data_IF_601259421960
#
_entry.id   IF_601259421960
#
_cell.length_a   1.000
_cell.length_b   1.000
_cell.length_c   1.000
_cell.angle_alpha   90.00
_cell.angle_beta   90.00
_cell.angle_gamma   90.00
#
_symmetry.space_group_name_H-M   'P 1'
#
loop_
_entity.id
_entity.type
_entity.pdbx_description
1 polymer ?
#
# COMPACT_ATOMS: atom_id res chain seq x y z
N UNK A 1 5.38 -2.84 26.27
CA UNK A 1 6.19 -3.25 25.78
C UNK A 1 6.16 -2.56 24.13
N UNK A 2 7.29 -1.90 23.84
CA UNK A 2 7.31 -0.72 22.52
C UNK A 2 8.07 -1.80 21.43
N UNK A 3 7.48 -1.78 20.39
CA UNK A 3 8.57 -1.88 19.08
C UNK A 3 8.93 -0.53 18.11
N UNK A 4 9.75 -1.20 17.78
CA UNK A 4 10.06 0.02 16.81
C UNK A 4 10.75 -0.60 15.24
N UNK A 5 10.48 -0.45 14.01
CA UNK A 5 10.94 -1.00 13.10
C UNK A 5 11.39 0.39 11.77
N UNK A 6 11.58 -0.31 10.53
CA UNK A 6 12.16 0.54 9.76
C UNK A 6 10.46 0.38 9.21
N UNK A 7 10.05 -0.37 8.90
CA UNK A 7 8.82 -0.04 8.01
C UNK A 7 6.99 -0.89 8.76
N UNK A 8 6.09 -0.57 8.76
CA UNK A 8 4.86 -1.09 9.47
C UNK A 8 5.00 -2.32 8.88
N UNK A 9 3.60 -3.09 9.71
CA UNK A 9 3.56 -3.97 9.91
C UNK A 9 2.49 -4.02 8.81
N UNK A 10 2.18 -5.10 7.72
CA UNK A 10 0.97 -5.48 7.66
C UNK A 10 -0.38 -5.70 8.43
N UNK A 11 -1.58 -5.27 8.55
CA UNK A 11 -2.68 -5.58 9.39
C UNK A 11 -1.98 -4.13 10.53
N UNK A 12 -1.42 -2.65 10.39
CA UNK A 12 -1.52 -1.77 11.12
C UNK A 12 -2.55 -0.96 10.77
N UNK A 13 -2.88 -0.35 9.72
CA UNK A 13 -3.83 0.17 9.39
C UNK A 13 -2.69 1.48 8.87
N UNK A 14 -1.66 1.72 9.09
CA UNK A 14 -1.06 2.49 8.72
C UNK A 14 -1.44 2.67 7.44
N UNK A 15 -2.35 3.61 6.64
CA UNK A 15 -2.67 3.58 4.85
C UNK A 15 -1.78 5.03 4.59
N UNK A 16 -1.27 5.59 5.60
CA UNK A 16 -0.51 6.73 4.62
C UNK A 16 0.97 6.32 3.30
N UNK A 17 0.32 5.56 2.47
CA UNK A 17 1.37 5.74 1.69
C UNK A 17 1.27 5.73 0.41
N UNK A 18 2.67 5.69 -0.03
CA UNK A 18 2.91 6.43 -1.05
C UNK A 18 2.67 5.33 -1.85
N UNK A 19 2.57 5.93 -3.22
CA UNK A 19 2.29 5.17 -4.73
C UNK A 19 3.51 4.05 -5.15
N UNK A 20 4.80 4.75 -4.61
CA UNK A 20 6.21 4.11 -4.96
C UNK A 20 6.05 2.66 -4.36
N UNK A 21 5.08 2.48 -2.84
CA UNK A 21 5.41 1.42 -2.30
C UNK A 21 4.56 0.20 -2.52
N UNK A 22 3.20 0.54 -2.74
CA UNK A 22 2.23 -0.26 -3.40
C UNK A 22 2.05 -0.43 -5.05
N UNK A 23 3.35 0.49 -5.49
CA UNK A 23 3.72 -0.44 -6.81
C UNK A 23 4.78 -1.41 -6.51
N UNK A 24 6.01 -1.19 -5.75
CA UNK A 24 7.21 -1.89 -5.53
C UNK A 24 6.58 -2.60 -4.94
N UNK A 25 5.49 -3.41 -4.31
CA UNK A 25 5.30 -4.20 -2.92
C UNK A 25 6.18 -4.05 -2.02
N UNK A 26 6.37 -2.81 -1.79
CA UNK A 26 7.93 -2.87 -0.79
C UNK A 26 6.56 -1.82 0.64
N UNK A 27 5.81 -1.88 1.00
CA UNK A 27 4.81 -0.67 2.11
C UNK A 27 5.03 -1.77 3.92
N UNK A 28 5.51 -2.97 3.68
CA UNK A 28 5.28 -3.40 5.11
C UNK A 28 6.10 -4.09 5.41
N UNK A 29 6.53 -4.71 6.20
CA UNK A 29 7.44 -5.94 6.66
C UNK A 29 7.24 -7.05 5.82
N UNK A 30 8.12 -7.83 5.72
CA UNK A 30 8.48 -9.27 5.01
C UNK A 30 7.27 -9.14 3.85
N UNK A 31 6.45 -7.51 3.33
CA UNK A 31 5.63 -8.05 2.56
C UNK A 31 5.59 -9.02 1.12
N UNK A 32 6.77 -9.22 0.82
CA UNK A 32 6.85 -10.20 -0.28
C UNK A 32 6.25 -11.66 -0.08
N UNK A 33 6.48 -11.79 1.46
CA UNK A 33 6.01 -13.58 1.53
C UNK A 33 4.87 -13.27 2.01
N UNK A 34 3.85 -13.82 1.73
CA UNK A 34 2.31 -14.03 2.15
C UNK A 34 2.30 -14.84 3.33
N UNK A 35 2.89 -15.84 4.02
CA UNK A 35 2.76 -16.03 5.20
C UNK A 35 3.76 -15.38 6.49
N UNK A 36 4.53 -15.34 5.76
CA UNK A 36 5.25 -14.28 7.25
C UNK A 36 5.12 -13.01 7.14
N UNK A 37 4.54 -12.19 6.14
CA UNK A 37 4.32 -10.64 6.36
C UNK A 37 2.81 -10.58 7.42
N UNK A 38 2.31 -11.92 7.65
CA UNK A 38 1.40 -11.61 8.84
C UNK A 38 1.50 -12.23 10.12
N UNK A 39 3.07 -12.90 10.27
CA UNK A 39 3.13 -13.29 11.26
C UNK A 39 3.63 -11.83 12.67
N UNK A 40 3.67 -10.97 12.21
CA UNK A 40 3.73 -9.54 13.30
C UNK A 40 2.20 -9.41 13.82
N UNK A 41 1.70 -9.31 12.51
CA UNK A 41 0.28 -9.08 13.28
C UNK A 41 -0.34 -9.70 14.25
N UNK A 42 -0.12 -11.07 13.96
CA UNK A 42 -0.17 -12.48 14.65
C UNK A 42 0.21 -11.98 16.18
N UNK A 43 1.52 -12.20 16.02
CA UNK A 43 2.46 -11.95 17.32
C UNK A 43 1.21 -10.35 18.27
N UNK A 44 1.30 -9.59 17.69
CA UNK A 44 0.56 -8.65 18.24
C UNK A 44 -0.96 -9.04 18.69
N UNK A 45 -1.27 -9.26 18.53
CA UNK A 45 -2.76 -9.90 18.33
C UNK A 45 -2.40 -10.84 19.54
N UNK A 46 -1.81 -12.25 19.71
CA UNK A 46 -2.03 -12.82 20.46
C UNK A 46 -0.78 -12.71 22.30
N UNK A 47 -0.56 -11.28 21.96
CA UNK A 47 0.73 -10.49 22.67
C UNK A 47 0.21 -9.39 23.17
N UNK A 48 -0.89 -8.83 24.15
CA UNK A 48 -1.70 -7.58 24.90
C UNK A 48 -0.54 -7.03 25.67
N UNK A 49 0.51 -7.37 25.88
CA UNK A 49 1.57 -6.66 26.56
C UNK A 49 2.71 -5.50 25.73
N UNK A 50 2.11 -5.86 24.20
CA UNK A 50 2.48 -5.00 23.30
C UNK A 50 1.86 -3.96 22.39
N UNK A 51 1.93 -2.62 23.52
CA UNK A 51 1.39 -1.66 23.29
C UNK A 51 1.22 -0.14 22.48
N UNK A 52 2.69 -0.50 21.61
CA UNK A 52 2.85 0.43 20.44
C UNK A 52 3.87 0.12 19.60
N UNK A 53 3.68 0.06 18.52
CA UNK A 53 4.53 -0.22 17.51
C UNK A 53 4.39 0.90 16.49
N UNK A 54 6.09 1.53 16.39
CA UNK A 54 6.52 2.36 15.52
C UNK A 54 7.19 2.11 14.57
N UNK A 55 7.22 3.03 13.53
CA UNK A 55 7.53 2.90 11.89
C UNK A 55 7.86 3.95 11.44
N UNK A 56 8.88 4.17 10.55
CA UNK A 56 8.74 5.12 9.54
C UNK A 56 8.70 4.29 8.23
N UNK A 57 9.65 4.79 7.06
CA UNK A 57 9.79 3.95 5.76
C UNK A 57 8.80 4.96 5.10
N UNK A 58 7.55 5.80 5.56
CA UNK A 58 7.30 6.48 4.34
C UNK A 58 7.73 7.73 4.02
N UNK A 59 8.31 8.49 5.47
CA UNK A 59 9.10 9.74 5.21
C UNK A 59 8.19 10.48 5.08
N UNK A 60 6.75 10.74 5.44
CA UNK A 60 5.59 11.50 5.46
C UNK A 60 5.78 12.30 7.00
N UNK A 61 4.89 13.14 6.89
CA UNK A 61 4.76 13.88 8.40
C UNK A 61 3.78 13.23 9.16
N UNK A 62 3.52 13.60 10.55
CA UNK A 62 2.13 12.94 11.08
C UNK A 62 0.46 13.86 10.99
N UNK A 63 0.21 14.42 9.92
CA UNK A 63 -0.61 15.38 9.28
C UNK A 63 -1.50 14.32 9.09
N UNK A 64 -1.12 13.18 8.50
CA UNK A 64 -2.21 12.42 7.43
C UNK A 64 -3.31 11.16 8.69
N UNK A 65 -4.29 11.53 7.90
CA UNK A 65 -5.40 10.48 8.55
C UNK A 65 -5.00 9.27 9.49
N UNK A 66 -4.01 8.36 8.89
CA UNK A 66 -3.63 7.22 9.61
C UNK A 66 -2.11 7.47 9.85
N UNK A 67 -1.99 8.30 10.24
CA UNK A 67 -0.66 8.54 10.95
C UNK A 67 -0.10 7.81 12.04
N UNK A 68 -1.58 7.84 12.79
CA UNK A 68 -1.68 7.01 13.80
C UNK A 68 -3.00 5.79 13.69
N UNK A 69 -2.87 4.90 14.12
CA UNK A 69 -3.92 3.93 14.41
C UNK A 69 -4.29 3.44 15.97
N UNK A 70 -5.47 3.46 16.25
CA UNK A 70 -5.83 3.01 17.32
C UNK A 70 -6.16 1.16 17.92
N UNK A 71 -6.32 0.67 19.03
CA UNK A 71 -7.01 -0.29 18.97
C UNK A 71 -8.32 -0.81 18.33
N UNK A 72 -9.04 -0.09 17.85
CA UNK A 72 -10.54 -0.22 17.47
C UNK A 72 -10.60 -0.83 15.89
N UNK A 73 -11.33 -2.14 15.68
CA UNK A 73 -11.52 -2.63 14.82
C UNK A 73 -10.61 -3.46 13.43
N UNK A 74 -11.01 -4.50 12.92
CA UNK A 74 -10.07 -4.63 12.00
C UNK A 74 -8.98 -6.14 13.27
N UNK A 75 -9.14 -6.24 14.19
CA UNK A 75 -9.01 -7.90 15.24
C UNK A 75 -7.39 -7.12 15.24
N UNK A 76 -7.17 -5.53 15.59
CA UNK A 76 -5.76 -5.19 16.13
C UNK A 76 -4.83 -4.88 17.55
N UNK A 77 -5.71 -6.06 18.09
CA UNK A 77 -5.68 -5.99 19.56
C UNK A 77 -5.50 -5.27 20.37
N UNK A 78 -4.11 -4.33 21.35
CA UNK A 78 -3.99 -3.46 21.77
C UNK A 78 -3.18 -2.79 21.90
N UNK A 79 -2.34 -2.76 20.62
CA UNK A 79 -1.16 -2.12 20.20
C UNK A 79 -2.04 -0.90 19.13
N UNK A 80 -1.15 0.53 20.13
CA UNK A 80 -1.48 2.07 18.82
C UNK A 80 -0.44 1.64 18.06
N UNK A 81 -0.69 1.95 16.84
CA UNK A 81 0.31 1.75 15.67
C UNK A 81 0.64 3.02 15.39
N UNK A 82 1.99 3.77 14.92
CA UNK A 82 2.20 5.18 14.41
C UNK A 82 3.45 5.43 13.88
N UNK A 83 3.22 6.20 12.90
CA UNK A 83 4.18 6.65 12.30
C UNK A 83 5.06 7.51 12.85
N UNK A 84 6.60 7.20 12.00
CA UNK A 84 7.70 8.10 12.82
C UNK A 84 8.16 8.81 11.48
N UNK A 85 7.95 10.05 11.32
CA UNK A 85 8.38 11.09 10.48
C UNK A 85 9.89 10.84 10.41
N UNK A 86 10.14 11.98 9.43
CA UNK A 86 12.21 12.29 9.37
C UNK A 86 12.49 13.49 9.84
N UNK A 87 13.24 13.59 10.48
CA UNK A 87 14.31 15.49 11.11
C UNK A 87 14.62 15.97 9.61
N UNK A 88 15.10 15.28 8.44
CA UNK A 88 15.83 15.97 7.60
C UNK A 88 15.10 16.23 6.55
N UNK A 89 15.36 18.11 5.72
CA UNK A 89 14.66 18.34 4.69
C UNK A 89 14.83 17.46 3.65
N UNK A 90 15.74 16.51 3.11
CA UNK A 90 16.58 15.78 2.46
C UNK A 90 15.79 14.37 2.03
N UNK A 91 15.47 14.24 3.11
CA UNK A 91 14.66 12.87 3.04
C UNK A 91 12.97 12.63 3.29
N UNK A 92 12.67 14.23 3.73
CA UNK A 92 11.36 14.24 3.95
C UNK A 92 10.36 14.30 2.29
N UNK A 93 9.35 13.38 1.80
CA UNK A 93 8.88 14.08 1.03
C UNK A 93 7.64 14.65 1.02
N UNK A 94 7.12 15.32 1.85
CA UNK A 94 6.11 16.45 2.31
C UNK A 94 6.86 17.75 2.44
N UNK A 95 8.29 18.08 2.87
CA UNK A 95 8.74 18.94 3.06
C UNK A 95 8.70 19.24 4.78
N UNK A 96 7.82 18.54 5.74
CA UNK A 96 7.58 18.70 6.85
C UNK A 96 8.91 17.70 7.48
N UNK A 97 9.23 18.23 8.98
CA UNK A 97 10.31 17.76 9.50
C UNK A 97 10.12 17.35 10.65
N UNK A 98 9.46 16.17 11.30
CA UNK A 98 8.96 15.39 12.19
C UNK A 98 9.04 14.47 12.84
N UNK A 99 9.46 14.57 14.24
CA UNK A 99 9.78 13.17 14.83
C UNK A 99 8.18 13.40 16.17
N UNK A 100 8.76 11.87 17.05
CA UNK A 100 7.50 11.28 17.82
C UNK A 100 8.24 11.35 18.91
N UNK A 101 7.78 12.20 20.01
CA UNK A 101 7.96 12.02 21.60
C UNK A 101 7.06 11.47 22.45
N UNK A 102 7.49 10.01 23.13
CA UNK A 102 6.61 9.42 23.75
C UNK A 102 6.65 10.11 25.37
N UNK A 103 5.50 10.13 26.32
CA UNK A 103 5.95 10.29 27.78
C UNK A 103 4.80 9.43 28.26
N UNK A 104 5.20 8.57 29.23
CA UNK A 104 4.43 7.52 29.65
C UNK A 104 5.02 6.99 31.09
N UNK A 105 3.45 6.65 31.78
CA UNK A 105 4.28 5.26 33.29
C UNK A 105 3.15 4.44 33.04
N UNK A 106 3.50 3.96 34.11
CA UNK A 106 2.54 2.60 34.58
C UNK A 106 1.05 2.83 33.92
N UNK A 107 0.39 4.23 33.82
CA UNK A 107 -1.19 3.82 33.87
C UNK A 107 -1.47 3.99 32.16
N UNK A 108 -0.30 4.58 31.33
CA UNK A 108 -0.38 4.74 30.11
C UNK A 108 0.68 5.84 29.72
N UNK A 109 0.21 6.02 28.17
CA UNK A 109 1.65 7.15 27.60
C UNK A 109 0.25 7.69 26.62
N UNK A 110 1.66 9.61 26.49
CA UNK A 110 1.33 10.16 25.99
C UNK A 110 2.11 10.24 24.47
N UNK A 111 1.66 10.44 23.40
CA UNK A 111 2.51 10.54 21.94
C UNK A 111 2.08 12.17 21.15
N UNK A 112 3.32 12.57 21.20
CA UNK A 112 3.52 14.37 20.74
C UNK A 112 4.40 14.09 19.58
N UNK A 113 3.77 15.08 18.70
CA UNK A 113 4.96 15.80 17.51
C UNK A 113 5.74 16.36 17.67
N UNK A 114 7.13 16.18 17.12
CA UNK A 114 7.83 17.12 17.55
C UNK A 114 8.34 17.97 16.11
N UNK A 115 7.73 19.37 15.92
CA UNK A 115 8.47 20.10 14.61
C UNK A 115 9.78 20.41 15.03
N UNK A 116 10.32 19.75 13.99
CA UNK A 116 11.91 20.38 13.86
C UNK A 116 12.03 21.75 12.87
N UNK A 117 11.50 21.93 12.31
CA UNK A 117 10.89 23.16 11.40
C UNK A 117 10.81 24.49 12.24
N UNK A 118 9.96 24.11 13.00
CA UNK A 118 9.56 25.18 14.26
C UNK A 118 10.46 25.29 15.80
N UNK A 119 11.91 24.64 15.56
CA UNK A 119 11.98 24.83 16.44
C UNK A 119 11.40 23.41 17.83
N UNK A 120 11.35 23.06 17.47
CA UNK A 120 10.70 21.78 18.33
C UNK A 120 9.48 21.88 18.75
N UNK A 121 8.46 22.86 18.28
CA UNK A 121 8.12 22.67 18.88
C UNK A 121 6.67 21.52 19.34
N UNK A 122 5.65 21.22 20.23
CA UNK A 122 5.44 20.03 20.66
C UNK A 122 3.75 20.35 20.11
N UNK A 123 2.94 18.91 19.70
CA UNK A 123 1.61 19.17 19.65
C UNK A 123 1.47 17.78 19.84
N UNK A 124 0.76 17.31 21.03
CA UNK A 124 -0.26 16.39 21.39
C UNK A 124 -0.95 15.54 20.54
N UNK A 125 -0.39 14.38 20.30
CA UNK A 125 -1.70 13.36 19.05
C UNK A 125 -2.42 12.69 19.31
N UNK A 126 -2.09 11.82 20.36
CA UNK A 126 -2.99 10.67 21.06
C UNK A 126 -2.41 10.14 22.50
N UNK A 127 -3.74 10.52 23.49
CA UNK A 127 -2.88 9.31 25.05
C UNK A 127 -3.70 8.69 25.06
N UNK A 128 -2.77 7.64 25.66
CA UNK A 128 -3.27 5.93 25.41
C UNK A 128 -3.49 5.99 26.96
N UNK A 129 -4.39 5.12 27.95
CA UNK A 129 -4.58 4.73 29.17
C UNK A 129 -4.13 3.22 28.92
N UNK A 130 -3.25 2.69 29.64
CA UNK A 130 -3.66 1.05 30.16
C UNK A 130 -4.69 1.05 30.99
N UNK A 131 -5.79 0.15 30.70
CA UNK A 131 -7.21 -0.57 31.96
C UNK A 131 -6.39 -1.67 32.76
N UNK A 132 -6.82 -1.65 34.06
CA UNK A 132 -6.86 -3.32 34.56
C UNK A 132 -6.95 -4.16 34.02
N UNK A 133 -6.21 -5.33 34.15
CA UNK A 133 -6.56 -6.43 33.53
C UNK A 133 -8.08 -7.38 34.12
N UNK A 134 -9.18 -7.22 33.63
CA UNK A 134 -10.57 -7.68 33.87
C UNK A 134 -10.29 -9.41 34.13
N UNK A 135 -10.35 -9.62 35.66
CA UNK A 135 -10.30 -11.05 35.95
C UNK A 135 -11.79 -11.57 36.47
N UNK A 136 -12.44 -11.79 35.99
CA UNK A 136 -14.07 -12.15 36.21
C UNK A 136 -14.40 -13.35 36.36
N UNK A 137 -14.62 -14.11 37.88
CA UNK A 137 -14.75 -15.76 37.87
C UNK A 137 -13.43 -16.63 38.03
N UNK A 138 -12.24 -15.97 37.48
CA UNK A 138 -11.28 -17.02 37.48
C UNK A 138 -10.66 -16.60 36.24
N UNK A 139 -11.37 -15.98 34.74
CA UNK A 139 -10.80 -16.49 33.66
C UNK A 139 -10.44 -14.65 33.11
N UNK A 140 -9.09 -14.94 32.93
CA UNK A 140 -8.25 -14.15 32.34
C UNK A 140 -9.30 -13.03 30.57
N UNK A 141 -9.73 -11.85 31.26
CA UNK A 141 -10.76 -11.14 29.83
C UNK A 141 -9.49 -10.60 29.28
N UNK A 142 -8.48 -9.90 30.26
CA UNK A 142 -7.36 -9.59 29.07
C UNK A 142 -7.37 -8.10 29.41
N UNK A 143 -6.04 -7.22 29.14
CA UNK A 143 -5.96 -5.73 29.44
C UNK A 143 -6.40 -5.24 28.25
N UNK A 144 -7.46 -4.15 28.45
CA UNK A 144 -7.78 -3.27 27.61
C UNK A 144 -6.86 -1.97 27.14
N UNK A 145 -6.71 -1.23 26.25
CA UNK A 145 -6.14 -0.04 26.02
C UNK A 145 -6.82 0.98 25.18
N UNK A 146 -7.38 2.05 26.18
CA UNK A 146 -8.33 3.12 25.70
C UNK A 146 -7.58 4.23 25.23
N UNK A 147 -7.54 4.71 23.71
CA UNK A 147 -7.19 6.19 23.11
C UNK A 147 -7.81 6.92 22.58
N UNK A 148 -7.24 8.01 23.01
CA UNK A 148 -7.90 9.01 22.95
C UNK A 148 -7.13 10.23 21.47
N UNK A 149 -7.67 10.03 20.33
CA UNK A 149 -6.98 10.91 19.38
C UNK A 149 -6.98 12.18 19.82
N UNK A 150 -6.49 13.13 19.70
CA UNK A 150 -6.65 14.84 19.50
C UNK A 150 -6.64 15.20 18.04
N UNK A 151 -7.37 16.28 18.30
CA UNK A 151 -7.74 17.15 16.60
C UNK A 151 -6.92 18.18 16.37
N UNK A 152 -6.13 18.28 15.41
CA UNK A 152 -5.38 19.19 14.74
C UNK A 152 -5.84 20.04 13.62
N UNK A 153 -5.59 20.85 12.95
CA UNK A 153 -6.12 21.32 11.70
C UNK A 153 -5.24 20.63 10.81
N UNK A 154 -4.02 20.52 10.51
CA UNK A 154 -3.59 19.88 9.89
C UNK A 154 -3.40 18.49 9.55
N UNK A 155 -4.62 17.81 9.78
CA UNK A 155 -5.29 16.61 9.61
C UNK A 155 -5.69 16.78 8.41
N UNK A 156 -6.55 17.68 7.21
CA UNK A 156 -7.24 18.00 6.64
C UNK A 156 -6.45 18.53 5.32
N UNK A 157 -5.76 17.43 4.43
CA UNK A 157 -5.23 17.66 3.48
C UNK A 157 -5.41 16.74 1.93
N UNK A 158 -5.88 16.92 1.07
CA UNK A 158 -5.80 16.30 -0.31
C UNK A 158 -4.38 15.31 -0.94
N UNK A 159 -3.79 15.60 -0.04
CA UNK A 159 -2.07 15.06 -0.52
C UNK A 159 -1.81 13.81 -0.11
N UNK A 160 -1.23 13.22 -1.37
CA UNK A 160 -0.96 11.47 -1.09
C UNK A 160 -2.32 10.53 -1.11
N UNK A 161 -2.05 9.22 -1.59
CA UNK A 161 -2.53 7.97 -1.61
C UNK A 161 -2.66 7.56 -0.12
N UNK A 162 -4.01 7.96 0.23
CA UNK A 162 -4.98 7.67 1.21
C UNK A 162 -5.46 5.92 1.01
N UNK A 163 -4.82 4.98 1.35
CA UNK A 163 -4.90 3.38 1.14
C UNK A 163 -6.48 3.70 1.72
N UNK A 164 -7.64 3.44 0.66
CA UNK A 164 -8.78 2.71 1.04
C UNK A 164 -9.22 1.56 2.14
N UNK A 165 -10.09 1.71 2.78
CA UNK A 165 -10.46 0.26 3.20
C UNK A 165 -11.84 -0.49 3.15
N UNK A 166 -11.95 -0.75 2.69
CA UNK A 166 -13.57 -1.40 2.33
C UNK A 166 -14.57 -1.34 3.74
N UNK A 167 -15.50 -0.95 2.95
CA UNK A 167 -16.35 -0.66 4.27
C UNK A 167 -17.29 -2.16 3.81
N UNK A 168 -18.01 -2.03 5.09
CA UNK A 168 -19.03 -3.55 4.48
C UNK A 168 -20.35 -2.85 3.45
N UNK A 169 -20.38 -1.67 3.23
CA UNK A 169 -21.71 -1.26 2.57
C UNK A 169 -21.10 -0.66 1.30
N UNK A 170 -19.75 -1.17 0.71
CA UNK A 170 -19.14 -0.48 0.02
C UNK A 170 -19.66 -1.42 -1.49
N UNK A 171 -20.05 -0.93 -2.40
CA UNK A 171 -20.43 -1.29 -3.40
C UNK A 171 -20.07 -2.31 -4.40
N UNK A 172 -19.93 -3.48 -4.11
CA UNK A 172 -20.11 -4.74 -4.72
C UNK A 172 -19.71 -5.89 -3.67
N UNK A 173 -20.51 -6.20 -3.36
CA UNK A 173 -21.43 -7.90 -3.10
C UNK A 173 -21.70 -8.59 -4.01
N UNK A 174 -20.43 -8.65 -5.17
CA UNK A 174 -21.35 -10.03 -5.77
C UNK A 174 -20.85 -11.08 -5.54
N UNK A 175 -22.42 -11.59 -5.35
CA UNK A 175 -22.99 -13.18 -5.09
C UNK A 175 -23.23 -13.07 -6.55
N UNK A 176 -22.46 -13.80 -7.65
CA UNK A 176 -22.75 -14.34 -8.72
C UNK A 176 -24.04 -14.41 -9.06
N UNK A 177 -24.57 -13.47 -10.12
CA UNK A 177 -26.00 -13.68 -10.57
C UNK A 177 -25.97 -12.87 -12.11
N UNK A 178 -25.64 -13.32 -12.94
CA UNK A 178 -26.80 -13.23 -14.28
C UNK A 178 -25.88 -12.55 -15.41
N UNK A 179 -25.29 -11.20 -15.23
CA UNK A 179 -24.79 -10.76 -16.20
C UNK A 179 -23.49 -10.38 -16.32
N UNK A 180 -22.54 -10.29 -15.24
CA UNK A 180 -21.40 -10.11 -15.08
C UNK A 180 -20.62 -9.06 -15.07
N UNK A 181 -21.32 -8.04 -15.89
CA UNK A 181 -20.69 -6.58 -16.00
C UNK A 181 -20.81 -5.49 -14.99
N UNK A 182 -19.49 -5.48 -14.40
CA UNK A 182 -19.50 -4.43 -13.98
C UNK A 182 -18.84 -3.11 -13.07
N UNK A 183 -18.69 -2.47 -14.31
CA UNK A 183 -18.94 -0.77 -14.68
C UNK A 183 -19.44 0.11 -15.36
N UNK A 184 -19.69 0.82 -15.79
CA UNK A 184 -19.66 1.96 -16.62
C UNK A 184 -18.26 2.10 -17.39
N UNK A 185 -18.08 2.58 -18.81
CA UNK A 185 -16.91 2.66 -19.42
C UNK A 185 -16.55 4.01 -18.86
N UNK A 186 -14.66 3.96 -17.93
CA UNK A 186 -14.41 5.43 -17.29
C UNK A 186 -13.97 5.94 -19.29
N UNK A 187 -14.88 6.69 -19.54
CA UNK A 187 -14.81 7.82 -20.59
C UNK A 187 -13.83 8.87 -20.21
N UNK A 188 -13.54 9.19 -19.40
CA UNK A 188 -12.68 10.65 -19.09
C UNK A 188 -11.71 10.27 -17.73
N UNK A 189 -10.73 10.71 -17.52
CA UNK A 189 -9.51 10.68 -16.30
C UNK A 189 -10.22 10.88 -14.94
N UNK A 190 -11.15 12.03 -14.83
CA UNK A 190 -11.56 12.59 -13.89
C UNK A 190 -12.80 11.56 -13.15
N UNK A 191 -13.34 10.76 -13.85
CA UNK A 191 -14.59 10.16 -13.53
C UNK A 191 -14.03 8.62 -12.58
N UNK A 192 -12.93 8.31 -13.13
CA UNK A 192 -12.40 7.25 -12.35
C UNK A 192 -11.82 7.17 -10.98
N UNK A 193 -12.10 8.31 -10.44
CA UNK A 193 -11.81 8.68 -9.11
C UNK A 193 -12.61 8.64 -7.51
N UNK A 194 -13.60 8.95 -8.19
CA UNK A 194 -15.02 8.73 -7.19
C UNK A 194 -15.52 7.14 -7.11
N UNK A 195 -15.54 6.52 -8.08
CA UNK A 195 -16.22 5.07 -7.84
C UNK A 195 -15.52 3.95 -7.37
N UNK A 196 -16.28 3.67 -6.03
CA UNK A 196 -15.16 2.34 -5.25
C UNK A 196 -15.66 1.39 -5.62
N UNK A 197 -14.78 -0.06 -6.16
CA UNK A 197 -15.39 -1.35 -6.64
C UNK A 197 -14.65 -2.46 -5.96
N UNK A 198 -14.86 -3.35 -5.04
CA UNK A 198 -14.19 -4.27 -4.71
C UNK A 198 -14.90 -5.74 -4.55
N UNK A 199 -13.71 -6.58 -4.93
CA UNK A 199 -14.18 -8.05 -5.23
C UNK A 199 -13.45 -8.63 -4.65
N UNK A 200 -14.17 -10.18 -3.77
CA UNK A 200 -13.47 -11.07 -2.88
C UNK A 200 -13.59 -12.55 -4.20
N UNK A 201 -12.50 -13.00 -4.64
CA UNK A 201 -12.35 -13.60 -5.47
C UNK A 201 -12.34 -14.88 -4.44
N UNK A 202 -12.71 -15.92 -5.42
CA UNK A 202 -13.29 -17.81 -4.41
C UNK A 202 -11.78 -18.33 -4.34
N UNK A 203 -10.43 -17.48 -4.79
CA UNK A 203 -9.53 -18.20 -4.61
C UNK A 203 -9.02 -17.46 -3.08
N UNK A 204 -9.84 -16.86 -2.86
CA UNK A 204 -9.69 -15.70 -1.67
C UNK A 204 -8.80 -14.61 -1.60
N UNK A 205 -8.40 -14.55 -2.96
CA UNK A 205 -7.98 -12.76 -2.97
C UNK A 205 -8.48 -11.92 -3.11
N UNK A 206 -8.62 -10.51 -2.53
CA UNK A 206 -9.43 -9.09 -2.53
C UNK A 206 -8.87 -7.96 -3.21
N UNK A 207 -9.68 -7.80 -4.15
CA UNK A 207 -9.28 -7.14 -5.61
C UNK A 207 -9.90 -5.51 -4.78
N UNK A 208 -9.22 -4.51 -5.55
CA UNK A 208 -10.14 -3.46 -5.51
C UNK A 208 -9.66 -1.97 -6.46
N UNK A 209 -10.71 -1.30 -6.73
CA UNK A 209 -10.02 -0.01 -7.55
C UNK A 209 -9.47 1.16 -6.71
N UNK A 210 -8.56 1.68 -6.70
CA UNK A 210 -8.40 2.95 -5.69
C UNK A 210 -7.54 3.97 -7.18
N UNK A 211 -8.09 5.19 -6.71
CA UNK A 211 -7.32 6.43 -7.93
C UNK A 211 -7.23 5.57 -9.61
N UNK A 212 -8.68 4.94 -9.70
CA UNK A 212 -8.08 4.83 -11.49
C UNK A 212 -7.20 3.08 -11.44
N UNK A 213 -6.42 2.48 -10.12
CA UNK A 213 -5.86 1.62 -10.28
C UNK A 213 -6.90 -0.08 -10.08
N UNK A 214 -6.36 -1.05 -9.93
CA UNK A 214 -6.88 -2.20 -9.32
C UNK A 214 -5.61 -2.30 -8.71
N UNK A 215 -5.82 -2.65 -7.41
CA UNK A 215 -4.85 -3.08 -6.01
C UNK A 215 -5.63 -4.27 -5.57
N UNK A 216 -4.61 -5.07 -5.37
CA UNK A 216 -5.00 -6.64 -4.68
C UNK A 216 -4.40 -5.97 -3.00
N UNK A 217 -5.36 -6.71 -2.24
CA UNK A 217 -5.55 -6.47 -0.37
C UNK A 217 -5.25 -7.76 0.41
N UNK A 218 -4.66 -7.73 1.19
CA UNK A 218 -4.50 -9.01 2.29
C UNK A 218 -5.95 -9.18 2.62
N UNK A 219 -6.75 -10.51 2.48
CA UNK A 219 -7.83 -10.93 2.80
C UNK A 219 -8.40 -10.56 4.06
N UNK A 220 -6.98 -10.99 5.19
CA UNK A 220 -7.36 -10.72 7.00
C UNK A 220 -7.38 -9.02 7.33
N UNK A 221 -6.75 -8.65 6.65
CA UNK A 221 -6.42 -7.10 7.08
C UNK A 221 -6.68 -6.20 6.28
N UNK A 222 -7.35 -6.60 5.09
CA UNK A 222 -7.46 -5.41 4.09
C UNK A 222 -6.45 -4.70 4.01
N UNK A 223 -5.33 -4.74 4.15
CA UNK A 223 -3.79 -3.91 3.79
C UNK A 223 -3.62 -3.94 2.40
N UNK A 224 -3.59 -2.70 1.54
CA UNK A 224 -3.16 -3.16 0.16
C UNK A 224 -1.79 -3.84 -0.33
N UNK A 225 -1.58 -4.98 -1.03
CA UNK A 225 -0.37 -5.30 -0.91
C UNK A 225 0.50 -4.85 -2.54
N UNK A 226 -0.53 -4.75 -3.58
CA UNK A 226 0.16 -3.95 -4.31
C UNK A 226 -0.95 -3.99 -5.52
N UNK A 227 -0.25 -2.93 -6.76
CA UNK A 227 -1.15 -3.03 -8.17
C UNK A 227 -0.87 -4.21 -9.00
N UNK A 228 -2.21 -4.71 -9.29
CA UNK A 228 -2.66 -5.33 -10.17
C UNK A 228 -2.70 -4.82 -11.89
N UNK A 229 -3.94 -4.16 -11.44
CA UNK A 229 -3.59 -3.04 -13.49
C UNK A 229 -3.74 -1.66 -12.86
N UNK A 230 -2.34 -0.84 -13.71
CA UNK A 230 -2.33 0.12 -13.56
C UNK A 230 -3.17 1.07 -14.43
N UNK A 231 -3.49 2.47 -14.44
CA UNK A 231 -4.33 3.59 -14.59
C UNK A 231 -4.09 3.83 -16.21
N UNK A 232 -3.04 3.59 -16.77
CA UNK A 232 -3.14 3.43 -18.39
C UNK A 232 -3.47 1.94 -18.94
N UNK A 233 -3.39 1.81 -18.12
CA UNK A 233 -4.66 -0.19 -18.46
C UNK A 233 -6.08 -0.14 -18.40
N UNK A 234 -6.56 0.56 -18.07
CA UNK A 234 -7.86 0.59 -17.50
C UNK A 234 -8.38 1.87 -18.42
N UNK A 235 -8.10 2.58 -19.06
CA UNK A 235 -8.52 3.82 -19.94
C UNK A 235 -9.40 2.97 -21.15
N UNK A 236 -10.38 3.62 -21.23
CA UNK A 236 -11.29 2.54 -22.60
C UNK A 236 -11.17 1.20 -21.89
N UNK A 237 -11.25 0.45 -20.79
CA UNK A 237 -11.55 -0.54 -20.70
C UNK A 237 -12.52 -0.34 -19.23
N UNK A 238 -13.44 -1.55 -19.27
CA UNK A 238 -14.71 -2.29 -18.68
C UNK A 238 -13.69 -3.40 -17.67
N UNK A 239 -14.15 -3.49 -16.30
CA UNK A 239 -13.78 -4.55 -15.50
C UNK A 239 -14.71 -5.55 -14.96
N UNK A 240 -14.25 -6.74 -15.47
CA UNK A 240 -15.10 -7.87 -14.85
C UNK A 240 -15.03 -8.99 -14.06
N UNK A 241 -15.47 -9.46 -13.19
CA UNK A 241 -14.96 -10.84 -12.55
C UNK A 241 -16.31 -11.90 -12.77
N UNK A 242 -15.45 -12.75 -13.18
CA UNK A 242 -16.55 -14.36 -13.96
C UNK A 242 -16.05 -14.99 -13.33
N UNK A 243 -17.02 -16.09 -12.94
CA UNK A 243 -16.51 -17.66 -12.67
C UNK A 243 -15.72 -18.25 -14.07
N UNK A 244 -15.10 -19.45 -13.15
CA UNK A 244 -13.70 -19.53 -14.49
C UNK A 244 -14.85 -21.22 -14.68
N UNK A 245 -16.00 -21.88 -14.01
CA UNK A 245 -16.35 -23.04 -13.82
C UNK A 245 -16.13 -23.94 -13.43
N UNK A 246 -14.62 -23.92 -12.92
CA UNK A 246 -13.63 -24.84 -11.86
C UNK A 246 -13.26 -24.41 -10.55
N UNK A 247 -14.85 -23.77 -9.79
CA UNK A 247 -14.97 -23.01 -8.34
C UNK A 247 -13.59 -21.93 -8.24
N UNK A 248 -13.12 -21.71 -9.21
CA UNK A 248 -12.09 -20.22 -9.55
C UNK A 248 -13.03 -19.09 -9.88
N UNK A 249 -12.31 -18.12 -10.37
CA UNK A 249 -12.70 -16.51 -10.79
C UNK A 249 -11.44 -15.80 -11.46
N UNK A 250 -12.24 -15.29 -12.43
CA UNK A 250 -11.11 -14.33 -13.16
C UNK A 250 -11.45 -13.32 -13.26
N UNK A 251 -10.35 -12.27 -13.28
CA UNK A 251 -10.45 -10.81 -13.49
C UNK A 251 -10.44 -10.37 -15.19
N UNK A 252 -11.02 -9.46 -15.99
CA UNK A 252 -11.00 -9.36 -16.89
C UNK A 252 -11.07 -8.30 -17.26
N UNK A 253 -10.43 -7.39 -18.54
CA UNK A 253 -10.57 -6.09 -18.84
C UNK A 253 -10.69 -6.27 -20.37
N UNK A 254 -12.00 -5.78 -20.60
CA UNK A 254 -12.75 -5.76 -21.91
C UNK A 254 -12.77 -4.19 -22.23
N UNK A 255 -12.85 -4.16 -23.94
CA UNK A 255 -14.06 -2.83 -24.04
C UNK A 255 -15.01 -2.87 -24.81
N UNK A 256 -15.85 -2.02 -24.90
CA UNK A 256 -17.54 -2.61 -25.40
C UNK A 256 -16.97 -2.36 -27.20
N UNK A 257 -15.99 -1.75 -27.51
CA UNK A 257 -15.87 -1.39 -28.92
C UNK A 257 -15.03 -2.18 -29.52
N UNK A 258 -14.23 -3.44 -28.92
CA UNK A 258 -13.20 -4.03 -29.38
C UNK A 258 -13.54 -5.62 -28.91
N UNK A 259 -13.36 -6.55 -29.71
CA UNK A 259 -13.68 -8.26 -28.85
C UNK A 259 -12.82 -8.33 -28.41
N UNK A 260 -11.95 -7.51 -28.08
CA UNK A 260 -10.62 -7.90 -27.20
C UNK A 260 -10.24 -8.36 -25.64
N UNK A 261 -10.36 -9.15 -25.19
CA UNK A 261 -10.28 -9.14 -23.59
C UNK A 261 -9.10 -9.82 -23.28
N UNK A 262 -8.68 -9.05 -22.25
CA UNK A 262 -7.49 -9.65 -21.39
C UNK A 262 -7.93 -9.99 -19.90
N UNK A 263 -7.37 -11.33 -19.86
CA UNK A 263 -7.46 -12.45 -18.90
C UNK A 263 -6.27 -11.50 -17.83
N UNK A 264 -6.36 -11.31 -16.55
CA UNK A 264 -5.53 -10.87 -15.38
C UNK A 264 -5.03 -12.37 -15.20
N UNK A 265 -4.03 -12.98 -15.02
CA UNK A 265 -3.60 -14.03 -14.42
C UNK A 265 -3.27 -13.72 -13.21
N UNK A 266 -3.38 -14.70 -12.22
CA UNK A 266 -2.38 -14.54 -10.86
C UNK A 266 -1.12 -14.98 -11.29
N UNK A 267 -0.19 -14.62 -10.14
CA UNK A 267 1.36 -15.15 -10.25
C UNK A 267 1.43 -16.54 -9.64
N UNK A 268 2.66 -17.15 -9.99
CA UNK A 268 2.71 -19.02 -9.37
C UNK A 268 2.33 -19.03 -7.61
N UNK A 269 2.56 -17.84 -7.20
CA UNK A 269 2.86 -17.55 -5.20
C UNK A 269 1.01 -17.63 -5.56
N UNK A 270 -0.09 -17.22 -6.13
CA UNK A 270 -1.49 -16.92 -6.13
C UNK A 270 -1.94 -15.31 -5.74
N UNK A 271 -0.74 -14.76 -6.03
CA UNK A 271 -1.21 -13.28 -5.79
C UNK A 271 -1.87 -12.54 -7.42
N UNK A 272 -2.69 -11.48 -7.26
CA UNK A 272 -2.76 -11.11 -8.50
C UNK A 272 -1.50 -9.80 -8.65
N UNK A 273 -1.46 -8.98 -7.71
CA UNK A 273 -0.04 -7.76 -7.96
C UNK A 273 1.14 -7.80 -8.23
N UNK A 274 1.53 -7.01 -9.22
CA UNK A 274 2.74 -7.24 -10.14
C UNK A 274 3.60 -6.54 -9.84
N UNK A 275 4.69 -7.31 -9.45
CA UNK A 275 6.29 -6.69 -9.61
C UNK A 275 6.72 -5.77 -10.77
N UNK A 276 6.23 -4.78 -10.56
CA UNK A 276 6.63 -3.69 -11.94
C UNK A 276 7.86 -3.37 -11.64
N UNK A 277 8.39 -2.94 -11.00
CA UNK A 277 9.85 -2.79 -10.23
C UNK A 277 10.33 -3.63 -9.27
N UNK A 278 11.70 -4.06 -9.80
CA UNK A 278 12.54 -5.34 -8.79
C UNK A 278 13.22 -4.29 -7.87
N UNK A 279 13.76 -4.98 -6.98
CA UNK A 279 14.44 -4.78 -5.89
C UNK A 279 15.22 -3.81 -5.98
N UNK A 280 15.27 -2.59 -5.56
CA UNK A 280 16.51 -1.53 -5.56
C UNK A 280 17.90 -2.61 -5.78
N UNK A 281 18.00 -2.98 -4.87
CA UNK A 281 19.48 -3.87 -5.49
C UNK A 281 19.26 -4.48 -6.79
N UNK A 282 18.80 -4.96 -7.28
CA UNK A 282 18.55 -5.54 -8.35
C UNK A 282 18.35 -4.32 -9.14
N UNK A 283 17.88 -3.57 -8.90
CA UNK A 283 17.65 -2.05 -10.40
C UNK A 283 18.98 -1.74 -9.99
N UNK A 284 19.78 -1.18 -9.13
CA UNK A 284 20.82 -0.43 -8.94
C UNK A 284 21.91 -1.71 -9.37
N UNK A 285 22.01 -2.99 -9.93
CA UNK A 285 22.97 -3.32 -10.77
C UNK A 285 22.69 -3.87 -12.05
N UNK A 286 21.61 -3.99 -12.57
CA UNK A 286 20.63 -3.36 -13.74
C UNK A 286 21.34 -2.09 -14.43
N UNK A 287 21.01 -0.92 -13.54
CA UNK A 287 21.45 0.40 -13.96
C UNK A 287 23.29 0.62 -13.99
N UNK A 288 23.81 -0.21 -13.08
CA UNK A 288 25.36 -0.14 -12.99
C UNK A 288 25.63 -0.90 -14.14
N UNK A 289 25.23 -2.09 -14.86
CA UNK A 289 25.05 -2.85 -16.18
C UNK A 289 25.01 -2.16 -17.86
N UNK A 290 23.81 -1.47 -17.79
CA UNK A 290 22.95 -0.49 -18.37
C UNK A 290 24.54 0.69 -18.68
N UNK A 291 24.92 0.84 -18.18
CA UNK A 291 26.10 2.12 -17.89
C UNK A 291 27.30 1.51 -18.05
N UNK A 292 27.60 0.36 -17.86
CA UNK A 292 28.89 -0.38 -18.23
C UNK A 292 28.24 -0.29 -19.91
N UNK A 293 27.36 -1.19 -20.55
CA UNK A 293 27.38 -1.53 -21.98
C UNK A 293 27.15 -0.06 -23.03
N UNK A 294 26.46 1.40 -22.12
CA UNK A 294 26.75 2.91 -22.91
C UNK A 294 28.21 2.72 -23.03
N UNK A 295 28.79 2.45 -21.90
CA UNK A 295 30.23 3.15 -22.11
C UNK A 295 31.59 2.43 -22.82
N UNK A 296 31.02 0.79 -22.73
CA UNK A 296 31.69 -0.05 -24.14
C UNK A 296 31.28 0.45 -24.77
N UNK A 297 29.84 0.99 -25.58
CA UNK A 297 29.20 1.31 -26.77
C UNK A 297 30.26 2.24 -27.25
N UNK A 298 30.31 3.45 -26.52
CA UNK A 298 30.72 4.74 -26.71
C UNK A 298 32.33 4.42 -27.21
N UNK A 299 33.16 3.37 -26.75
CA UNK A 299 34.54 3.44 -26.73
C UNK A 299 34.33 2.54 -28.27
N UNK A 300 33.54 1.78 -28.67
CA UNK A 300 33.47 1.22 -29.37
C UNK A 300 33.00 2.75 -31.19
N UNK A 301 32.14 2.81 -30.74
CA UNK A 301 31.11 3.86 -31.87
C UNK A 301 31.35 5.01 -32.11
N UNK A 302 32.76 5.52 -30.95
CA UNK A 302 32.56 6.90 -30.87
C UNK A 302 31.63 7.49 -30.34
N UNK A 303 31.88 8.99 -29.47
CA UNK A 303 31.20 9.56 -28.48
C UNK A 303 30.59 10.11 -29.09
N UNK A 304 30.14 10.54 -30.08
CA UNK A 304 28.73 11.44 -31.20
C UNK A 304 27.20 10.23 -31.12
N UNK A 305 28.00 9.18 -31.07
CA UNK A 305 26.59 8.26 -31.55
C UNK A 305 25.64 7.87 -30.71
N UNK A 306 24.02 8.11 -30.74
CA UNK A 306 23.51 7.72 -29.65
C UNK A 306 23.29 7.21 -29.81
N UNK A 307 23.71 6.08 -28.43
CA UNK A 307 23.43 4.30 -27.88
C UNK A 307 22.28 4.55 -26.97
N UNK A 308 21.03 4.13 -27.22
CA UNK A 308 20.18 3.25 -26.35
C UNK A 308 20.42 1.57 -26.06
N UNK A 309 20.82 1.50 -24.62
CA UNK A 309 20.76 0.55 -24.36
C UNK A 309 19.27 0.24 -23.90
N UNK A 310 19.03 -1.09 -24.10
CA UNK A 310 17.42 -2.08 -24.06
C UNK A 310 18.27 -2.59 -22.77
N UNK A 311 16.99 -3.03 -21.74
CA UNK A 311 17.08 -4.08 -20.54
C UNK A 311 16.67 -5.22 -21.36
N UNK A 312 17.14 -6.04 -20.68
CA UNK A 312 15.99 -7.58 -21.64
C UNK A 312 14.90 -7.75 -20.87
N UNK A 313 14.76 -7.05 -19.24
CA UNK A 313 13.53 -7.58 -19.10
C UNK A 313 12.30 -6.66 -19.53
N UNK A 314 11.12 -7.44 -19.77
CA UNK A 314 9.61 -6.67 -19.76
C UNK A 314 9.35 -5.86 -20.16
N UNK A 315 8.23 -4.86 -20.40
CA UNK A 315 7.93 -3.61 -21.26
C UNK A 315 7.57 -2.54 -20.75
N UNK A 316 7.95 -2.56 -19.36
CA UNK A 316 8.22 -1.60 -18.67
C UNK A 316 9.66 -0.81 -18.76
N UNK A 317 9.17 0.51 -19.49
CA UNK A 317 10.23 0.89 -20.01
C UNK A 317 10.83 2.17 -19.13
N UNK A 318 10.40 2.30 -17.70
CA UNK A 318 11.03 3.17 -16.75
C UNK A 318 11.51 2.27 -15.68
N UNK A 319 12.72 2.66 -14.88
CA UNK A 319 13.15 2.30 -13.91
C UNK A 319 12.29 3.56 -12.71
N UNK A 320 11.54 4.21 -13.26
CA UNK A 320 10.94 5.38 -12.32
C UNK A 320 10.09 4.36 -11.03
N UNK A 321 9.98 4.76 -10.07
CA UNK A 321 9.39 4.12 -8.89
C UNK A 321 8.12 4.97 -8.67
N UNK A 322 7.51 6.01 -9.21
CA UNK A 322 6.81 6.72 -9.15
C UNK A 322 5.59 5.99 -10.48
N UNK A 323 4.11 5.94 -10.04
CA UNK A 323 2.89 5.78 -11.15
C UNK A 323 2.71 6.18 -12.35
N UNK A 324 2.96 7.94 -11.91
CA UNK A 324 2.49 8.74 -13.05
C UNK A 324 4.12 8.45 -14.32
N UNK A 325 4.91 7.76 -14.39
CA UNK A 325 5.73 7.67 -15.26
C UNK A 325 5.73 6.14 -15.42
N UNK A 326 5.09 5.16 -15.33
CA UNK A 326 5.00 3.94 -15.16
C UNK A 326 4.04 3.57 -16.62
N UNK A 327 4.44 3.28 -18.15
CA UNK A 327 3.46 2.65 -18.95
C UNK A 327 3.63 1.13 -19.13
N UNK A 328 3.02 0.50 -18.63
CA UNK A 328 2.36 -1.03 -18.52
C UNK A 328 2.07 -1.42 -19.54
N UNK A 329 1.80 -0.71 -20.76
CA UNK A 329 1.74 -1.04 -22.24
C UNK A 329 2.17 -1.77 -22.63
N UNK A 330 2.10 -3.46 -22.79
CA UNK A 330 3.14 -4.08 -23.49
C UNK A 330 3.55 -3.35 -24.80
N UNK A 331 4.41 -4.24 -25.22
CA UNK A 331 4.70 -3.95 -26.79
C UNK A 331 3.55 -3.96 -27.25
N UNK A 332 3.43 -2.66 -28.07
CA UNK A 332 2.53 -2.62 -28.97
C UNK A 332 2.65 -3.75 -29.97
N UNK A 333 2.37 -4.90 -30.22
CA UNK A 333 2.17 -5.48 -31.63
C UNK A 333 1.44 -4.63 -32.54
N UNK A 334 2.53 -3.77 -33.10
CA UNK A 334 2.92 -3.37 -34.40
C UNK A 334 2.29 -4.51 -35.26
N UNK A 335 1.83 -5.25 -35.76
CA UNK A 335 1.40 -6.29 -36.32
C UNK A 335 0.83 -5.42 -37.74
N UNK A 336 1.73 -5.59 -38.82
CA UNK A 336 1.72 -5.02 -39.59
C UNK A 336 0.17 -5.51 -40.73
#
# INVERSE_FOLDING_TARGET
VFVFSHAPIIGSKLRVLQENHVVNGCCWLNHTHAVNSKRFIHTVRENECIRGWFSGHFHLSHDYQDSITFPEGNNRGHCVFAQTAVMTSRSSRDGRRQSRLLKGNSEGFQMYTVDHSKGGELRLDATVKFTECAVDGGDYQGCSTIAFAHPHEDYDHDKFLTAYTPQKDDSCYVSFDSDGSLNETCDDEEDAEEDVYWWHMKDGAVLGVQNGMIIEYDAETLCPLGMVVSRDELINRRVAVVDDGWHGSTLLLYDDNSNDVTVVQPNEDGSYWRKVVRNKMHRMREMRRMTAAKKWMKELKGDEAPINAISSYGPYITTAGQVMGISTKGVCSKVK
#
